data_IF_730393026555
#
_entry.id   IF_730393026555
#
_cell.length_a   1.000
_cell.length_b   1.000
_cell.length_c   1.000
_cell.angle_alpha   90.00
_cell.angle_beta   90.00
_cell.angle_gamma   90.00
#
_symmetry.space_group_name_H-M   'P 1'
#
loop_
_entity.id
_entity.type
_entity.pdbx_description
1 polymer ?
#
# COMPACT_ATOMS: atom_id res chain seq x y z
N UNK A 1 -4.94 64.41 8.67
CA UNK A 1 -3.56 63.68 8.68
C UNK A 1 -3.59 63.12 7.68
N UNK A 2 -2.09 62.63 7.49
CA UNK A 2 -1.44 61.56 6.84
C UNK A 2 -2.05 60.62 5.55
N UNK A 3 -2.07 61.17 3.89
CA UNK A 3 -1.21 61.48 3.23
C UNK A 3 -0.32 60.21 2.60
N UNK A 4 0.11 59.78 1.53
CA UNK A 4 0.60 58.71 0.90
C UNK A 4 0.22 57.51 0.73
N UNK A 5 -0.26 57.09 -0.97
CA UNK A 5 -0.15 57.19 -2.23
C UNK A 5 1.46 56.59 -2.08
N UNK A 6 0.83 55.08 -2.74
CA UNK A 6 1.88 54.93 -4.00
C UNK A 6 1.11 53.86 -5.04
N UNK A 7 1.06 53.94 -6.07
CA UNK A 7 0.78 53.31 -7.56
C UNK A 7 2.03 52.91 -8.24
N UNK A 8 2.37 51.82 -8.62
CA UNK A 8 3.06 51.42 -9.78
C UNK A 8 4.49 52.12 -9.83
N UNK A 9 5.34 51.26 -10.71
CA UNK A 9 4.69 50.08 -12.28
C UNK A 9 5.77 49.03 -12.38
N UNK A 10 5.89 48.65 -13.19
CA UNK A 10 6.45 47.29 -13.99
C UNK A 10 6.36 45.32 -13.53
N UNK A 11 6.33 44.57 -14.10
CA UNK A 11 6.48 44.91 -15.85
C UNK A 11 5.57 43.37 -16.17
N UNK A 12 5.25 43.29 -17.46
CA UNK A 12 5.31 42.78 -18.70
C UNK A 12 5.83 41.24 -18.52
N UNK A 13 4.65 40.99 -18.81
CA UNK A 13 4.52 39.60 -20.02
C UNK A 13 5.60 39.09 -20.44
N UNK A 14 6.06 37.71 -20.57
CA UNK A 14 6.53 36.92 -21.21
C UNK A 14 5.99 35.75 -21.74
N UNK A 15 5.36 36.07 -23.12
CA UNK A 15 4.74 35.54 -24.02
C UNK A 15 6.11 34.99 -24.88
N UNK A 16 6.41 33.67 -24.38
CA UNK A 16 7.80 32.43 -25.55
C UNK A 16 7.26 32.13 -26.33
N UNK A 17 6.92 32.13 -27.48
CA UNK A 17 6.54 31.91 -28.92
C UNK A 17 7.06 30.24 -28.99
N UNK A 18 6.53 29.80 -29.33
CA UNK A 18 7.04 28.57 -30.41
C UNK A 18 8.74 28.10 -30.56
N UNK A 19 8.66 27.03 -30.68
CA UNK A 19 9.73 26.01 -31.73
C UNK A 19 8.85 24.87 -31.64
N UNK A 20 7.94 24.48 -32.70
CA UNK A 20 8.27 23.33 -33.57
C UNK A 20 9.35 22.83 -33.93
N UNK A 21 9.82 21.68 -33.89
CA UNK A 21 10.85 20.62 -34.53
C UNK A 21 10.50 19.45 -34.65
N UNK A 22 10.06 19.63 -36.38
CA UNK A 22 10.57 18.19 -36.84
C UNK A 22 11.03 18.86 -37.85
N UNK A 23 11.98 18.20 -38.47
CA UNK A 23 11.92 16.89 -39.56
C UNK A 23 12.30 15.78 -39.82
N UNK A 24 11.82 14.55 -40.89
CA UNK A 24 12.71 13.49 -41.55
C UNK A 24 13.75 12.84 -41.19
N UNK A 25 13.21 11.55 -40.92
CA UNK A 25 13.18 10.84 -41.97
C UNK A 25 14.50 9.57 -42.15
N UNK A 26 14.49 8.67 -41.81
CA UNK A 26 15.22 7.86 -42.69
C UNK A 26 14.62 6.30 -42.40
N UNK A 27 14.24 5.84 -43.33
CA UNK A 27 13.73 4.24 -43.97
C UNK A 27 14.95 3.50 -43.71
N UNK A 28 15.25 2.64 -43.41
CA UNK A 28 16.32 0.89 -43.40
C UNK A 28 15.28 -0.30 -43.20
N UNK A 29 15.14 -0.82 -44.50
CA UNK A 29 14.44 -2.04 -44.73
C UNK A 29 15.65 -3.22 -44.66
N UNK A 30 15.35 -4.61 -43.79
CA UNK A 30 15.31 -5.58 -44.47
C UNK A 30 15.55 -6.53 -43.11
N UNK A 31 15.56 -7.90 -43.03
CA UNK A 31 14.18 -8.90 -43.51
C UNK A 31 14.66 -10.01 -43.13
N UNK A 32 14.06 -11.16 -42.93
CA UNK A 32 14.04 -12.50 -42.60
C UNK A 32 14.40 -13.04 -41.17
N UNK A 33 13.93 -13.82 -40.64
CA UNK A 33 13.66 -15.38 -40.83
C UNK A 33 12.54 -15.98 -40.17
N UNK A 34 11.86 -17.24 -40.24
CA UNK A 34 10.90 -17.76 -39.96
C UNK A 34 11.71 -19.19 -39.23
N UNK A 35 11.13 -19.86 -38.34
CA UNK A 35 11.16 -20.90 -37.72
C UNK A 35 10.22 -21.63 -37.08
N UNK A 36 9.09 -22.10 -37.44
CA UNK A 36 7.67 -23.21 -36.99
C UNK A 36 8.53 -23.93 -36.61
N UNK A 37 8.33 -24.67 -35.63
CA UNK A 37 8.49 -26.03 -35.37
C UNK A 37 7.70 -25.99 -33.34
N UNK A 38 6.98 -27.11 -32.77
CA UNK A 38 6.04 -28.06 -33.22
C UNK A 38 5.57 -28.52 -31.81
N UNK A 39 4.52 -28.86 -31.93
CA UNK A 39 3.78 -29.74 -31.02
C UNK A 39 4.21 -30.47 -29.95
N UNK A 40 3.55 -30.79 -28.85
CA UNK A 40 4.22 -32.33 -27.73
C UNK A 40 3.64 -31.89 -26.15
N UNK A 41 2.34 -32.05 -25.92
CA UNK A 41 2.04 -32.66 -24.67
C UNK A 41 2.39 -34.10 -24.70
N UNK A 42 2.07 -34.13 -23.29
CA UNK A 42 1.54 -35.84 -22.33
C UNK A 42 3.32 -35.75 -21.62
N UNK A 43 2.82 -36.23 -20.01
CA UNK A 43 2.16 -36.93 -19.05
C UNK A 43 2.35 -38.41 -19.25
N UNK A 44 3.24 -38.62 -18.18
CA UNK A 44 3.33 -40.24 -17.44
C UNK A 44 4.31 -39.81 -16.54
N UNK A 45 3.63 -40.35 -15.14
CA UNK A 45 4.03 -40.76 -14.01
C UNK A 45 4.88 -42.09 -13.96
N UNK A 46 6.64 -41.43 -13.64
CA UNK A 46 7.11 -42.44 -12.75
C UNK A 46 7.33 -42.21 -11.08
N UNK A 47 6.04 -43.34 -10.65
CA UNK A 47 5.96 -43.91 -9.33
C UNK A 47 7.30 -45.15 -9.56
N UNK A 48 8.02 -43.90 -8.42
CA UNK A 48 9.44 -44.81 -7.88
C UNK A 48 8.99 -45.05 -6.08
N UNK A 49 8.21 -45.89 -6.01
CA UNK A 49 8.30 -46.23 -4.43
C UNK A 49 9.57 -46.29 -4.17
N UNK A 50 10.18 -45.77 -3.54
CA UNK A 50 11.67 -45.46 -2.33
C UNK A 50 10.57 -45.63 -1.21
N UNK A 51 10.97 -46.76 -0.75
CA UNK A 51 10.40 -47.36 0.79
C UNK A 51 11.99 -46.47 1.42
N UNK A 52 11.43 -45.78 2.50
CA UNK A 52 12.34 -45.17 3.38
C UNK A 52 11.62 -44.74 4.84
N UNK A 53 11.68 -45.72 5.63
CA UNK A 53 11.00 -45.36 6.73
C UNK A 53 11.55 -44.38 7.58
N UNK A 54 10.49 -43.29 7.92
CA UNK A 54 11.10 -41.89 8.86
C UNK A 54 9.88 -41.19 9.33
N UNK A 55 9.34 -41.72 10.38
CA UNK A 55 9.12 -41.02 11.65
C UNK A 55 8.11 -39.77 11.28
N UNK A 56 6.74 -39.87 11.41
CA UNK A 56 6.12 -38.57 11.92
C UNK A 56 4.90 -39.02 11.09
N UNK A 57 3.77 -38.97 12.43
CA UNK A 57 3.48 -38.01 13.74
C UNK A 57 2.19 -37.56 13.30
N UNK A 58 1.28 -37.98 12.97
CA UNK A 58 -0.30 -37.64 13.27
C UNK A 58 -0.68 -36.44 12.66
N UNK A 59 -2.03 -36.61 12.81
CA UNK A 59 -2.86 -34.91 12.67
C UNK A 59 -3.61 -34.64 11.14
N UNK A 60 -5.05 -35.35 10.90
CA UNK A 60 -6.41 -34.27 10.23
C UNK A 60 -6.00 -34.06 9.31
N UNK A 61 -7.09 -34.43 8.13
CA UNK A 61 -8.08 -33.76 7.55
C UNK A 61 -8.62 -32.43 8.26
N UNK A 62 -8.14 -31.73 8.27
CA UNK A 62 -8.85 -30.28 9.09
C UNK A 62 -9.04 -29.30 7.63
N UNK A 63 -10.51 -29.12 7.76
CA UNK A 63 -11.08 -28.11 7.15
C UNK A 63 -10.09 -26.98 6.80
N UNK A 64 -10.04 -26.60 5.73
CA UNK A 64 -9.13 -25.21 5.49
C UNK A 64 -9.70 -24.14 6.00
N UNK A 65 -9.97 -24.06 6.98
CA UNK A 65 -10.23 -22.50 7.24
C UNK A 65 -9.17 -22.18 7.75
N UNK A 66 -8.67 -21.28 6.23
CA UNK A 66 -7.56 -19.85 6.57
C UNK A 66 -7.62 -19.09 5.72
N UNK A 67 -8.81 -18.21 6.69
CA UNK A 67 -8.77 -16.88 6.52
C UNK A 67 -9.10 -15.96 7.55
N UNK A 68 -8.44 -16.16 8.51
CA UNK A 68 -9.06 -15.13 9.44
C UNK A 68 -7.65 -13.68 9.23
N UNK A 69 -8.15 -12.35 8.93
CA UNK A 69 -7.11 -11.14 9.08
C UNK A 69 -6.97 -11.79 10.48
N UNK A 70 -4.93 -11.99 10.49
CA UNK A 70 -4.94 -11.50 11.61
C UNK A 70 -3.21 -10.95 11.97
N UNK A 71 -2.77 -10.27 13.33
CA UNK A 71 -2.06 -9.57 13.24
C UNK A 71 -0.50 -10.19 12.51
N UNK A 72 -0.51 -11.34 13.36
CA UNK A 72 0.96 -12.13 12.72
C UNK A 72 0.88 -12.73 11.49
N UNK A 73 -0.07 -12.94 10.94
CA UNK A 73 0.31 -13.27 9.35
C UNK A 73 0.48 -11.92 8.78
N UNK A 74 -0.44 -10.59 8.69
CA UNK A 74 0.09 -9.40 8.41
C UNK A 74 1.89 -9.06 8.89
N UNK A 75 2.21 -9.39 9.89
CA UNK A 75 3.44 -9.31 10.16
C UNK A 75 4.74 -9.52 9.79
N UNK A 76 4.18 -11.01 9.53
CA UNK A 76 4.78 -12.15 8.48
C UNK A 76 4.79 -11.93 7.49
N UNK A 77 3.78 -11.32 6.74
CA UNK A 77 3.74 -10.87 5.15
C UNK A 77 4.88 -9.98 5.15
N UNK A 78 4.84 -8.81 5.99
CA UNK A 78 5.41 -7.62 5.97
C UNK A 78 7.03 -8.03 5.67
N UNK A 79 7.30 -9.05 6.66
CA UNK A 79 8.88 -9.23 6.85
C UNK A 79 9.60 -10.29 5.51
N UNK A 80 8.21 -10.67 4.88
CA UNK A 80 8.88 -11.46 3.73
C UNK A 80 8.74 -11.37 2.09
N UNK A 81 8.24 -9.71 1.59
CA UNK A 81 7.98 -9.39 0.88
C UNK A 81 9.61 -9.21 -0.01
N UNK A 82 9.51 -9.45 -1.26
CA UNK A 82 10.72 -8.55 -2.16
C UNK A 82 10.09 -7.00 -2.16
N UNK A 83 10.76 -6.05 -2.46
CA UNK A 83 10.64 -4.71 -2.92
C UNK A 83 9.58 -4.25 -4.11
N UNK A 84 9.61 -5.55 -4.84
CA UNK A 84 9.39 -4.86 -6.19
C UNK A 84 7.77 -4.90 -6.54
N UNK A 85 7.13 -6.06 -5.53
CA UNK A 85 5.73 -5.84 -5.34
C UNK A 85 4.96 -5.20 -4.68
N UNK A 86 4.69 -3.92 -4.98
CA UNK A 86 3.37 -2.99 -4.01
C UNK A 86 2.32 -3.63 -3.95
N UNK A 87 1.87 -3.84 -2.82
CA UNK A 87 0.45 -4.55 -2.43
C UNK A 87 0.34 -5.50 -2.84
N UNK A 88 0.48 -6.79 -1.83
CA UNK A 88 -0.09 -7.98 -2.04
C UNK A 88 -0.89 -7.95 -1.04
N UNK A 89 -2.14 -8.12 -1.40
CA UNK A 89 -3.40 -8.84 -0.16
C UNK A 89 -3.09 -9.63 0.49
N UNK A 90 -3.15 -9.69 1.80
CA UNK A 90 -3.03 -11.33 2.31
C UNK A 90 -4.34 -11.38 2.87
N UNK A 91 -5.08 -12.59 1.71
CA UNK A 91 -6.23 -13.46 2.65
C UNK A 91 -7.02 -13.51 1.26
N UNK A 92 -7.78 -14.38 1.32
CA UNK A 92 -9.05 -14.98 -0.02
C UNK A 92 -9.48 -13.53 -0.10
N UNK A 93 -10.06 -13.47 -1.27
CA UNK A 93 -11.02 -11.87 -1.82
C UNK A 93 -12.04 -12.60 -1.28
N UNK A 94 -13.16 -12.41 -0.41
CA UNK A 94 -14.51 -12.43 -0.64
C UNK A 94 -14.99 -11.99 -1.73
N UNK A 95 -15.78 -12.95 -2.26
CA UNK A 95 -16.37 -11.91 -3.61
C UNK A 95 -17.19 -11.29 -2.99
N UNK A 96 -17.66 -9.68 -2.90
CA UNK A 96 -18.08 -8.70 -2.90
C UNK A 96 -18.19 -8.00 -2.13
N UNK A 97 -17.24 -7.84 -1.01
CA UNK A 97 -16.51 -7.30 -0.01
C UNK A 97 -16.09 -5.71 -0.50
N UNK A 98 -16.48 -5.09 0.24
CA UNK A 98 -15.55 -3.46 0.18
C UNK A 98 -14.24 -3.62 -0.45
N UNK A 99 -14.05 -3.04 -0.91
CA UNK A 99 -12.22 -3.01 -1.67
C UNK A 99 -11.11 -2.01 -0.55
N UNK A 100 -10.50 -2.47 -0.51
CA UNK A 100 -9.49 -1.99 0.36
C UNK A 100 -7.70 -1.71 0.07
N UNK A 101 -7.11 -0.64 -0.39
CA UNK A 101 -6.81 0.18 -1.63
C UNK A 101 -5.44 1.12 -0.18
N UNK A 102 -4.40 0.91 -0.57
CA UNK A 102 -3.54 1.99 0.11
C UNK A 102 -3.65 3.22 -1.06
N UNK A 103 -3.57 3.95 0.31
CA UNK A 103 -3.76 5.86 -0.34
C UNK A 103 -2.48 6.14 -1.67
N UNK A 104 -2.45 6.15 -2.01
CA UNK A 104 -1.35 6.37 -3.68
C UNK A 104 -0.29 7.71 -3.29
N UNK A 105 -0.65 8.69 -2.31
CA UNK A 105 0.10 9.91 -1.90
C UNK A 105 0.65 9.38 -0.63
N UNK A 106 0.01 8.77 0.51
CA UNK A 106 -0.16 8.78 1.98
C UNK A 106 0.18 7.45 2.13
N UNK A 107 0.81 6.85 1.12
CA UNK A 107 1.00 5.46 1.54
C UNK A 107 2.49 5.09 2.03
N UNK A 108 3.22 5.97 2.29
CA UNK A 108 4.72 6.59 3.03
C UNK A 108 4.63 7.43 4.02
N UNK A 109 5.27 7.98 5.02
CA UNK A 109 5.55 8.83 5.63
C UNK A 109 6.87 9.14 6.31
N UNK A 110 7.46 10.64 5.70
CA UNK A 110 8.80 10.79 6.41
C UNK A 110 8.67 11.76 6.89
N UNK A 111 10.01 11.58 8.70
CA UNK A 111 9.91 12.37 8.92
C UNK A 111 11.47 13.15 8.84
N UNK A 112 11.68 14.41 8.96
CA UNK A 112 12.95 15.19 8.72
C UNK A 112 13.39 15.56 9.92
N UNK A 113 14.43 16.06 9.84
CA UNK A 113 15.01 16.87 11.14
C UNK A 113 14.67 18.30 10.94
N UNK A 114 14.33 19.05 11.68
CA UNK A 114 13.99 20.35 12.02
C UNK A 114 14.26 21.11 11.05
N UNK A 115 13.34 21.73 10.39
CA UNK A 115 13.78 23.22 9.05
C UNK A 115 14.68 22.32 8.38
N UNK A 116 14.30 21.36 8.00
CA UNK A 116 15.45 20.16 6.55
C UNK A 116 14.56 19.02 5.79
N UNK A 117 13.14 19.64 5.76
CA UNK A 117 12.12 18.93 4.95
C UNK A 117 12.23 19.18 3.54
N UNK A 118 12.44 17.90 2.95
CA UNK A 118 12.60 17.52 1.61
C UNK A 118 14.27 16.87 1.22
N UNK A 119 14.86 17.22 2.05
CA UNK A 119 16.43 16.87 2.48
C UNK A 119 16.61 15.31 2.49
N UNK A 120 16.90 13.91 1.27
CA UNK A 120 17.23 13.01 1.84
C UNK A 120 17.94 12.40 2.63
N UNK A 121 18.86 13.28 2.91
CA UNK A 121 20.51 13.47 3.95
C UNK A 121 20.08 13.90 5.17
N UNK A 122 18.85 14.56 5.57
CA UNK A 122 18.24 15.15 7.07
C UNK A 122 17.05 13.91 7.44
N UNK A 123 16.55 12.87 6.64
CA UNK A 123 15.71 11.67 7.08
C UNK A 123 16.44 11.39 8.01
N UNK A 124 15.42 11.77 8.82
CA UNK A 124 15.07 10.42 9.99
C UNK A 124 14.82 9.15 10.78
N UNK A 125 13.28 9.61 10.33
CA UNK A 125 12.69 8.09 9.74
C UNK A 125 11.63 8.17 8.81
N UNK A 126 11.34 6.79 7.95
CA UNK A 126 10.40 6.34 6.95
C UNK A 126 9.50 5.75 7.53
N UNK A 127 8.01 5.64 7.53
CA UNK A 127 6.90 4.60 7.24
C UNK A 127 7.03 4.62 5.68
N UNK A 128 6.36 3.07 5.80
CA UNK A 128 5.56 2.71 4.76
C UNK A 128 4.78 1.59 5.18
N UNK A 129 3.58 1.66 4.25
CA UNK A 129 2.74 0.69 4.21
C UNK A 129 2.40 -0.12 3.04
N UNK A 130 2.83 -1.86 3.25
CA UNK A 130 3.44 -2.72 2.36
C UNK A 130 1.50 -3.58 2.29
N UNK A 131 1.37 -3.94 3.17
CA UNK A 131 0.76 -4.79 2.65
C UNK A 131 -1.02 -4.38 3.61
N UNK A 132 -2.11 -4.99 2.54
CA UNK A 132 -3.22 -4.91 3.24
C UNK A 132 -4.20 -6.64 2.95
N UNK A 133 -5.40 -6.36 4.50
CA UNK A 133 -6.29 -7.50 4.22
C UNK A 133 -7.52 -7.41 4.89
N UNK A 134 -8.59 -7.93 4.32
CA UNK A 134 -9.84 -7.83 4.77
C UNK A 134 -10.65 -8.87 4.91
N UNK A 135 -11.39 -8.62 5.51
CA UNK A 135 -12.65 -9.83 5.74
C UNK A 135 -13.77 -8.72 5.49
N UNK A 136 -15.04 -9.61 5.81
CA UNK A 136 -16.51 -8.80 5.56
C UNK A 136 -17.95 -9.85 6.06
N UNK A 137 -18.35 -9.18 6.49
CA UNK A 137 -19.33 -10.08 7.05
C UNK A 137 -20.68 -9.06 6.30
N UNK A 138 -21.61 -9.09 5.30
CA UNK A 138 -22.56 -8.62 4.81
C UNK A 138 -24.02 -9.06 5.61
N UNK A 139 -24.68 -7.72 6.19
CA UNK A 139 -26.54 -8.07 6.43
C UNK A 139 -26.74 -6.88 6.16
N UNK A 140 -28.62 -7.73 6.04
CA UNK A 140 -29.27 -6.48 5.47
C UNK A 140 -29.22 -5.51 5.97
N UNK A 141 -28.58 -4.67 4.65
CA UNK A 141 -28.50 -2.61 5.04
C UNK A 141 -27.30 -2.54 5.56
N UNK A 142 -26.69 -2.96 6.09
CA UNK A 142 -25.01 -2.74 6.78
C UNK A 142 -24.01 -3.25 6.01
N UNK A 143 -22.46 -3.52 6.26
CA UNK A 143 -21.33 -4.05 6.02
C UNK A 143 -20.68 -3.73 7.37
N UNK A 144 -19.97 -5.17 7.84
CA UNK A 144 -18.98 -5.31 9.12
C UNK A 144 -17.65 -5.50 8.12
N UNK A 145 -16.69 -4.73 8.48
CA UNK A 145 -15.13 -4.66 7.25
C UNK A 145 -14.19 -5.30 8.56
N UNK A 146 -13.78 -6.22 8.80
CA UNK A 146 -12.75 -6.35 9.57
C UNK A 146 -11.36 -6.55 8.56
N UNK A 147 -10.67 -5.31 8.84
CA UNK A 147 -9.41 -4.70 8.06
C UNK A 147 -7.81 -4.74 8.69
N UNK A 148 -7.19 -4.89 8.14
CA UNK A 148 -5.86 -5.15 8.43
C UNK A 148 -4.61 -4.13 7.67
N UNK A 149 -3.65 -3.93 8.16
CA UNK A 149 -2.78 -3.39 7.24
C UNK A 149 -1.30 -3.29 8.31
N UNK A 150 -0.02 -3.85 7.19
CA UNK A 150 1.28 -3.61 7.89
C UNK A 150 2.19 -3.41 6.98
N UNK A 151 3.47 -2.65 7.52
CA UNK A 151 4.26 -1.89 6.95
C UNK A 151 5.59 -1.86 7.48
N UNK A 152 6.72 -1.31 7.57
CA UNK A 152 7.93 -0.95 7.83
C UNK A 152 7.95 0.37 8.56
N UNK A 153 8.76 0.51 9.19
CA UNK A 153 9.52 1.72 9.57
C UNK A 153 10.94 1.67 9.55
N UNK A 154 11.85 2.63 8.61
CA UNK A 154 12.96 2.66 8.11
C UNK A 154 13.52 3.39 9.27
N UNK A 155 15.24 3.78 9.54
CA UNK A 155 15.95 4.11 9.95
C UNK A 155 16.68 5.24 9.18
N UNK A 156 16.57 6.64 9.27
CA UNK A 156 17.48 7.37 8.19
C UNK A 156 18.67 7.60 8.56
N UNK A 157 19.58 8.29 7.74
CA UNK A 157 20.78 8.53 7.69
C UNK A 157 20.80 9.85 8.96
N UNK A 158 19.62 10.53 9.70
CA UNK A 158 19.75 10.80 10.69
C UNK A 158 19.25 10.98 11.82
N UNK A 159 18.46 9.53 11.68
CA UNK A 159 17.28 8.88 12.68
C UNK A 159 18.32 8.77 13.94
N UNK A 160 17.58 8.69 15.09
CA UNK A 160 17.99 8.07 16.24
C UNK A 160 17.02 7.10 16.76
N UNK A 161 17.69 5.84 17.13
CA UNK A 161 17.13 4.94 17.57
C UNK A 161 15.81 5.52 18.60
N UNK A 162 14.71 4.59 18.87
CA UNK A 162 13.20 5.14 20.00
C UNK A 162 11.96 4.86 19.48
N UNK A 163 11.38 5.08 20.11
CA UNK A 163 9.90 5.34 19.59
C UNK A 163 9.56 5.87 18.81
N UNK A 164 8.61 5.57 17.80
CA UNK A 164 7.61 6.38 16.70
C UNK A 164 6.57 6.27 16.71
N UNK A 165 6.07 7.11 16.94
CA UNK A 165 4.42 7.47 16.57
C UNK A 165 3.71 7.35 15.26
N UNK A 166 3.20 6.50 14.32
CA UNK A 166 2.92 6.61 12.83
C UNK A 166 1.34 6.91 13.05
N UNK A 167 0.93 8.17 12.47
CA UNK A 167 -0.36 8.61 12.50
C UNK A 167 -1.37 7.46 11.25
N UNK A 168 -2.04 6.69 11.02
CA UNK A 168 -2.65 6.43 10.31
C UNK A 168 -4.32 6.36 10.49
N UNK A 169 -5.16 6.86 9.01
CA UNK A 169 -6.49 7.15 8.95
C UNK A 169 -6.61 6.02 8.02
N UNK A 170 -7.81 5.46 8.11
CA UNK A 170 -8.55 4.93 7.01
C UNK A 170 -10.19 5.35 6.81
N UNK A 171 -10.34 5.73 5.65
CA UNK A 171 -11.77 6.23 5.22
C UNK A 171 -12.31 4.95 4.53
N UNK A 172 -13.42 5.22 4.89
CA UNK A 172 -14.66 4.11 3.76
C UNK A 172 -15.02 5.35 2.68
N UNK A 173 -14.86 5.10 1.87
CA UNK A 173 -15.93 5.92 0.19
C UNK A 173 -17.14 4.80 0.04
N UNK A 174 -18.27 5.78 -0.15
CA UNK A 174 -18.99 4.74 -1.43
C UNK A 174 -18.64 4.63 -2.67
N UNK A 175 -19.90 4.20 -3.83
CA UNK A 175 -19.60 4.51 -5.21
C UNK A 175 -19.52 5.78 -5.62
N UNK A 176 -19.74 6.39 -4.87
CA UNK A 176 -19.74 7.89 -5.62
C UNK A 176 -18.09 8.53 -4.77
N UNK A 177 -17.81 8.35 -4.36
CA UNK A 177 -16.31 8.77 -3.45
C UNK A 177 -16.65 9.54 -2.64
N UNK A 178 -17.62 9.46 -1.99
CA UNK A 178 -18.60 10.30 -0.57
C UNK A 178 -17.70 9.70 0.40
N UNK A 179 -17.44 10.11 1.52
CA UNK A 179 -17.32 9.65 2.91
C UNK A 179 -18.10 9.40 3.60
N UNK A 180 -18.25 8.10 3.84
CA UNK A 180 -19.14 7.02 4.85
C UNK A 180 -18.84 7.00 6.27
N UNK A 181 -17.50 6.70 6.38
CA UNK A 181 -16.61 6.37 7.79
C UNK A 181 -15.47 6.80 7.54
N UNK A 182 -14.53 7.17 8.97
CA UNK A 182 -13.55 7.09 9.35
C UNK A 182 -12.72 6.67 10.55
N UNK A 183 -11.51 5.93 10.53
CA UNK A 183 -11.35 5.59 11.51
C UNK A 183 -9.56 6.40 11.87
N UNK A 184 -9.11 6.28 12.59
CA UNK A 184 -7.58 7.36 13.11
C UNK A 184 -6.97 6.14 14.15
N UNK A 185 -6.09 5.77 13.79
CA UNK A 185 -5.18 4.77 14.24
C UNK A 185 -3.63 5.18 14.40
N UNK A 186 -3.16 5.24 16.03
CA UNK A 186 -1.55 5.89 16.15
C UNK A 186 -1.02 4.14 16.77
N UNK A 187 0.20 4.05 15.66
CA UNK A 187 0.70 3.47 15.72
C UNK A 187 1.87 3.65 16.59
N UNK A 188 2.81 2.76 17.29
CA UNK A 188 3.80 2.85 17.75
C UNK A 188 4.57 1.62 17.55
N UNK A 189 5.76 2.24 17.13
CA UNK A 189 7.04 1.62 16.68
C UNK A 189 8.52 1.69 17.25
N UNK A 190 8.57 1.13 17.38
CA UNK A 190 10.02 1.31 18.12
C UNK A 190 11.25 0.47 16.80
N UNK A 191 12.35 1.28 16.87
CA UNK A 191 13.52 1.59 15.88
C UNK A 191 14.66 1.58 16.88
N UNK A 192 15.82 0.66 16.22
CA UNK A 192 17.05 1.13 17.03
C UNK A 192 18.08 1.04 15.81
N UNK A 193 19.40 0.81 16.10
CA UNK A 193 20.84 0.88 15.66
C UNK A 193 21.01 -0.52 14.65
N UNK A 194 20.83 -1.55 15.79
CA UNK A 194 21.25 -2.66 15.09
C UNK A 194 20.17 -3.22 14.84
N UNK A 195 19.15 -2.46 14.46
CA UNK A 195 17.73 -3.21 12.97
C UNK A 195 17.12 -1.53 12.84
N UNK A 196 18.02 -1.01 11.90
CA UNK A 196 17.39 0.02 11.17
C UNK A 196 15.58 -0.51 10.25
N UNK A 197 15.45 -1.20 10.74
CA UNK A 197 13.87 -1.61 9.70
C UNK A 197 13.37 -2.77 10.73
N UNK A 198 11.95 -1.73 11.26
CA UNK A 198 10.76 -2.30 12.44
C UNK A 198 9.85 -2.29 11.13
N UNK A 199 8.85 -3.71 11.88
CA UNK A 199 8.03 -3.87 11.08
C UNK A 199 6.40 -3.60 12.00
N UNK A 200 5.71 -3.37 12.10
CA UNK A 200 4.26 -3.00 12.51
C UNK A 200 2.85 -3.51 11.74
N UNK A 201 1.72 -4.17 12.31
CA UNK A 201 0.64 -4.22 12.09
C UNK A 201 -0.56 -4.32 12.59
N UNK A 202 -1.59 -3.80 12.21
CA UNK A 202 -2.55 -4.01 13.19
C UNK A 202 -3.76 -4.03 12.18
N UNK A 203 -4.86 -4.78 13.61
CA UNK A 203 -6.09 -4.87 12.54
C UNK A 203 -7.72 -4.43 13.36
N UNK A 204 -8.53 -3.75 12.37
CA UNK A 204 -9.20 -3.27 13.49
C UNK A 204 -10.41 -3.42 12.20
N UNK A 205 -11.78 -3.07 13.47
CA UNK A 205 -13.52 -3.31 12.66
C UNK A 205 -13.77 -2.33 12.57
N UNK A 206 -14.63 -2.06 11.08
CA UNK A 206 -16.02 -0.90 10.73
C UNK A 206 -16.74 -1.12 10.33
N UNK A 207 -17.81 -1.04 11.14
CA UNK A 207 -19.67 -1.06 10.26
C UNK A 207 -19.75 0.23 9.76
N UNK A 208 -20.25 0.10 8.68
CA UNK A 208 -21.29 1.01 7.83
C UNK A 208 -22.41 0.45 7.50
N UNK A 209 -23.69 1.35 7.06
CA UNK A 209 -24.65 1.13 6.25
C UNK A 209 -24.22 1.24 4.59
N UNK A 210 -25.25 0.08 4.11
CA UNK A 210 -25.27 0.19 2.82
C UNK A 210 -26.57 0.77 2.23
N UNK A 211 -26.00 1.67 1.01
CA UNK A 211 -27.53 2.57 0.90
C UNK A 211 -28.02 1.30 0.05
N UNK A 212 -29.95 1.71 -0.20
CA UNK A 212 -30.35 1.18 -0.82
C UNK A 212 -30.03 1.08 -2.58
N UNK A 213 -30.24 -0.34 -3.03
CA UNK A 213 -29.42 -0.12 -4.78
C UNK A 213 -28.10 -0.46 -5.13
N UNK A 214 -27.10 -0.13 -3.65
CA UNK A 214 -25.86 0.01 -3.63
C UNK A 214 -25.34 -1.97 -3.22
N UNK A 215 -24.25 -1.98 -3.95
CA UNK A 215 -23.11 -3.18 -3.42
C UNK A 215 -22.20 -3.08 -2.40
N UNK A 216 -21.92 -3.73 -1.41
CA UNK A 216 -20.56 -3.87 -0.82
C UNK A 216 -19.55 -3.59 -1.52
N UNK A 217 -19.46 -4.53 -2.68
CA UNK A 217 -18.50 -4.58 -3.29
C UNK A 217 -17.82 -3.14 -4.27
N UNK A 218 -18.82 -2.23 -4.01
CA UNK A 218 -18.86 -0.56 -4.71
C UNK A 218 -18.30 0.39 -3.73
N UNK A 219 -18.19 -0.19 -2.48
CA UNK A 219 -17.57 0.93 -1.22
C UNK A 219 -15.61 0.45 -1.61
N UNK A 220 -14.87 1.23 -1.03
CA UNK A 220 -14.29 1.67 -0.81
C UNK A 220 -13.21 2.01 0.27
N UNK A 221 -12.45 1.19 1.07
CA UNK A 221 -11.58 1.43 2.30
C UNK A 221 -10.12 1.66 1.44
N UNK A 222 -10.29 2.87 2.24
CA UNK A 222 -8.68 3.50 2.02
C UNK A 222 -7.75 3.72 3.04
N UNK A 223 -7.02 3.01 3.10
CA UNK A 223 -5.55 3.12 4.75
C UNK A 223 -4.32 3.85 4.04
N UNK A 224 -4.06 4.80 4.64
CA UNK A 224 -2.78 5.95 4.69
C UNK A 224 -2.33 6.65 5.63
N UNK A 225 -1.33 6.87 5.32
CA UNK A 225 -0.81 8.38 6.73
C UNK A 225 -1.62 9.29 6.63
N UNK A 226 -1.90 10.10 8.42
CA UNK A 226 -2.52 11.30 8.08
C UNK A 226 -1.47 12.60 7.64
N UNK A 227 -1.24 12.93 6.69
CA UNK A 227 -0.09 14.02 6.80
C UNK A 227 -0.51 15.40 6.94
N UNK A 228 -1.59 15.42 7.85
CA UNK A 228 -1.80 16.57 8.84
C UNK A 228 -1.34 16.72 10.04
N UNK A 229 -1.17 15.35 10.33
CA UNK A 229 -0.09 15.05 12.06
C UNK A 229 1.51 15.67 11.41
N UNK A 230 1.75 16.32 12.35
CA UNK A 230 2.80 16.59 12.52
C UNK A 230 4.24 16.01 12.16
N UNK A 231 4.34 15.52 10.92
CA UNK A 231 5.64 15.14 10.30
C UNK A 231 7.29 15.46 11.00
N UNK A 232 6.72 16.56 12.12
CA UNK A 232 8.00 16.84 12.52
C UNK A 232 8.66 16.69 14.08
N UNK A 233 9.11 16.12 13.99
CA UNK A 233 9.58 15.89 15.60
C UNK A 233 10.40 17.30 16.18
#
# INVERSE_FOLDING_TARGET
MLNSGYRHPYNKDVTAARRLFAPARMCATASLAVTLAALGGCGMSSLTSGLGGGMFGGGSSENAQISSVSEAQLLDAAKSSDPTTGSTFVGAVDAGCPRLIIAPHDNYITFYQAGRVGDALAVAQRGEITKTARECQIEPGRVTVKYGFSGRLLLGPKGQPGNVTLPITVAVNDSKRAKVASDSVKVDVNVGLDKPISYFSTVRTVTFPIAEGSRPGEYELIVGFDSRAPSSG
#
